data_IF_450962973080
#
_entry.id   IF_450962973080
#
_cell.length_a   1.000
_cell.length_b   1.000
_cell.length_c   1.000
_cell.angle_alpha   90.00
_cell.angle_beta   90.00
_cell.angle_gamma   90.00
#
_symmetry.space_group_name_H-M   'P 1'
#
loop_
_entity.id
_entity.type
_entity.pdbx_description
1 polymer ?
#
# COMPACT_ATOMS: atom_id res chain seq x y z
N UNK A 1 -27.26 -2.57 -48.90
CA UNK A 1 -26.06 -3.52 -48.47
C UNK A 1 -25.01 -3.40 -47.45
N UNK A 2 -24.87 -1.94 -47.67
CA UNK A 2 -23.55 -1.53 -47.09
C UNK A 2 -23.13 -1.45 -45.34
N UNK A 3 -24.64 -1.85 -44.97
CA UNK A 3 -24.66 -1.90 -43.25
C UNK A 3 -24.20 -3.05 -42.69
N UNK A 4 -24.31 -4.00 -43.79
CA UNK A 4 -24.10 -5.81 -43.36
C UNK A 4 -22.84 -5.62 -43.47
N UNK A 5 -21.99 -5.00 -43.98
CA UNK A 5 -20.23 -5.48 -43.80
C UNK A 5 -19.80 -4.37 -42.85
N UNK A 6 -20.72 -3.42 -42.61
CA UNK A 6 -20.15 -2.31 -41.62
C UNK A 6 -20.38 -3.30 -40.13
N UNK A 7 -21.42 -3.93 -39.84
CA UNK A 7 -21.99 -4.69 -38.55
C UNK A 7 -21.21 -5.76 -37.89
N UNK A 8 -20.86 -7.19 -39.38
CA UNK A 8 -19.75 -7.94 -39.11
C UNK A 8 -18.60 -7.71 -38.85
N UNK A 9 -17.96 -6.15 -39.56
CA UNK A 9 -17.16 -5.70 -39.11
C UNK A 9 -16.58 -5.67 -37.95
N UNK A 10 -17.53 -4.86 -37.54
CA UNK A 10 -17.89 -4.91 -35.77
C UNK A 10 -17.76 -5.76 -34.74
N UNK A 11 -18.28 -6.42 -35.08
CA UNK A 11 -18.77 -7.87 -34.49
C UNK A 11 -17.47 -8.83 -34.51
N UNK A 12 -16.89 -8.97 -35.67
CA UNK A 12 -15.00 -9.22 -35.92
C UNK A 12 -14.35 -8.90 -34.61
N UNK A 13 -14.25 -7.46 -34.68
CA UNK A 13 -13.39 -6.17 -33.90
C UNK A 13 -13.70 -6.44 -32.77
N UNK A 14 -15.24 -6.72 -32.16
CA UNK A 14 -14.99 -7.09 -30.55
C UNK A 14 -14.90 -8.57 -30.44
N UNK A 15 -14.73 -9.59 -31.02
CA UNK A 15 -14.51 -10.47 -30.88
C UNK A 15 -12.65 -10.85 -30.97
N UNK A 16 -12.23 -9.96 -31.74
CA UNK A 16 -10.73 -9.53 -31.92
C UNK A 16 -10.13 -9.17 -30.19
N UNK A 17 -11.14 -8.54 -29.96
CA UNK A 17 -10.55 -7.94 -28.60
C UNK A 17 -10.87 -8.41 -27.59
N UNK A 18 -12.00 -9.32 -27.32
CA UNK A 18 -12.21 -9.99 -26.65
C UNK A 18 -11.01 -11.21 -26.18
N UNK A 19 -10.57 -11.90 -27.57
CA UNK A 19 -9.86 -13.14 -27.55
C UNK A 19 -8.78 -12.51 -26.96
N UNK A 20 -8.29 -11.12 -27.60
CA UNK A 20 -6.81 -10.73 -27.05
C UNK A 20 -6.97 -10.84 -25.66
N UNK A 21 -7.97 -10.10 -24.82
CA UNK A 21 -7.90 -9.69 -23.25
C UNK A 21 -8.15 -11.04 -22.88
N UNK A 22 -8.86 -12.02 -23.25
CA UNK A 22 -8.63 -13.39 -22.19
C UNK A 22 -7.87 -14.28 -22.62
N UNK A 23 -6.82 -13.98 -23.83
CA UNK A 23 -5.43 -14.54 -23.54
C UNK A 23 -4.62 -14.27 -22.98
N UNK A 24 -4.63 -12.43 -23.05
CA UNK A 24 -3.79 -11.93 -21.88
C UNK A 24 -3.87 -11.82 -20.70
N UNK A 25 -5.37 -11.84 -20.26
CA UNK A 25 -5.43 -12.50 -18.61
C UNK A 25 -5.13 -14.32 -18.80
N UNK A 26 -5.07 -15.04 -19.22
CA UNK A 26 -4.71 -16.44 -19.17
C UNK A 26 -3.49 -16.77 -19.42
N UNK A 27 -2.27 -15.59 -20.17
CA UNK A 27 -0.95 -15.32 -19.68
C UNK A 27 -0.72 -14.47 -18.53
N UNK A 28 -1.26 -13.57 -18.16
CA UNK A 28 -1.26 -13.41 -16.69
C UNK A 28 -1.39 -14.36 -15.80
N UNK A 29 -1.90 -15.28 -15.54
CA UNK A 29 -1.69 -16.39 -14.75
C UNK A 29 -1.28 -17.18 -15.01
N UNK A 30 -0.28 -17.50 -16.27
CA UNK A 30 0.41 -18.37 -16.53
C UNK A 30 1.66 -18.50 -15.45
N UNK A 31 1.83 -17.70 -15.14
CA UNK A 31 3.07 -17.38 -14.14
C UNK A 31 3.28 -16.72 -13.20
N UNK A 32 3.63 -16.70 -11.84
CA UNK A 32 3.74 -15.64 -10.95
C UNK A 32 4.09 -14.99 -10.74
N UNK A 33 5.10 -14.97 -12.12
CA UNK A 33 6.43 -14.00 -11.70
C UNK A 33 5.54 -13.10 -12.92
N UNK A 34 5.22 -13.34 -13.84
CA UNK A 34 4.71 -12.42 -14.70
C UNK A 34 3.75 -12.00 -14.59
N UNK A 35 2.86 -12.54 -13.62
CA UNK A 35 1.95 -11.47 -13.03
C UNK A 35 2.25 -10.32 -11.89
N UNK A 36 3.30 -10.94 -11.18
CA UNK A 36 3.86 -9.50 -10.38
C UNK A 36 4.76 -8.62 -12.16
N UNK A 37 5.05 -8.93 -12.21
CA UNK A 37 6.11 -7.87 -13.24
C UNK A 37 5.21 -6.85 -13.88
N UNK A 38 3.98 -7.56 -14.57
CA UNK A 38 2.42 -6.79 -14.84
C UNK A 38 2.39 -5.68 -13.58
N UNK A 39 2.04 -6.32 -12.53
CA UNK A 39 1.56 -5.25 -11.20
C UNK A 39 2.05 -4.14 -11.13
N UNK A 40 3.72 -4.52 -10.98
CA UNK A 40 5.02 -3.69 -10.81
C UNK A 40 5.18 -2.83 -11.87
N UNK A 41 4.93 -2.97 -13.32
CA UNK A 41 4.78 -2.08 -14.12
C UNK A 41 2.95 -1.09 -14.30
N UNK A 42 2.19 -1.64 -13.56
CA UNK A 42 0.95 -0.96 -13.05
C UNK A 42 1.16 0.13 -12.10
N UNK A 43 2.07 -0.33 -10.91
CA UNK A 43 2.46 0.65 -9.74
C UNK A 43 3.64 1.34 -10.81
N UNK A 44 4.63 1.25 -11.51
CA UNK A 44 5.26 2.07 -12.19
C UNK A 44 4.58 3.12 -13.10
N UNK A 45 2.99 3.05 -13.86
CA UNK A 45 2.57 4.23 -15.09
C UNK A 45 3.07 5.82 -14.37
N UNK A 46 2.41 5.88 -12.59
CA UNK A 46 2.60 7.31 -12.42
C UNK A 46 4.35 7.37 -11.62
N UNK A 47 5.16 6.25 -11.78
CA UNK A 47 6.29 6.53 -11.19
C UNK A 47 6.58 7.51 -10.04
N UNK A 48 6.08 7.06 -8.75
CA UNK A 48 6.36 7.46 -7.96
C UNK A 48 7.83 7.87 -7.61
N UNK A 49 8.34 6.54 -7.24
CA UNK A 49 9.84 6.58 -7.38
C UNK A 49 10.72 6.42 -8.64
N UNK A 50 12.31 7.47 -8.38
CA UNK A 50 13.03 7.37 -9.13
C UNK A 50 13.78 6.37 -9.75
N UNK A 51 13.07 4.77 -10.23
CA UNK A 51 13.39 3.69 -10.40
C UNK A 51 13.41 3.52 -11.85
N UNK A 52 14.12 2.62 -12.75
CA UNK A 52 13.27 1.95 -13.88
C UNK A 52 13.34 0.80 -13.38
N UNK A 53 13.10 -0.10 -13.90
CA UNK A 53 12.82 -1.98 -14.11
C UNK A 53 13.44 -1.94 -15.25
N UNK A 54 14.81 -2.32 -15.38
CA UNK A 54 15.20 -2.79 -16.36
C UNK A 54 15.34 -4.52 -16.69
N UNK A 55 14.09 -4.87 -17.93
CA UNK A 55 14.60 -6.31 -18.53
C UNK A 55 14.80 -6.33 -19.86
N UNK A 56 16.00 -5.82 -20.10
CA UNK A 56 16.70 -5.56 -21.39
C UNK A 56 17.79 -6.92 -21.06
N UNK A 57 18.66 -7.25 -20.24
CA UNK A 57 18.94 -8.19 -19.77
C UNK A 57 18.58 -9.36 -19.82
N UNK A 58 17.90 -10.78 -20.58
CA UNK A 58 16.90 -11.76 -20.60
C UNK A 58 17.28 -12.62 -19.56
N UNK A 59 18.28 -12.73 -18.74
CA UNK A 59 18.22 -13.21 -17.45
C UNK A 59 17.81 -12.79 -16.09
N UNK A 60 17.96 -11.64 -15.64
CA UNK A 60 17.58 -11.26 -14.41
C UNK A 60 16.88 -9.48 -14.83
N UNK A 61 16.21 -9.61 -13.94
CA UNK A 61 15.39 -7.96 -13.49
C UNK A 61 15.91 -7.55 -12.49
N UNK A 62 16.60 -6.23 -13.30
CA UNK A 62 17.07 -5.39 -12.07
C UNK A 62 16.90 -4.00 -12.30
N UNK A 63 16.26 -2.76 -11.05
CA UNK A 63 15.84 -1.60 -10.63
C UNK A 63 17.21 -0.68 -10.92
N UNK A 64 16.81 -0.06 -11.55
CA UNK A 64 18.01 0.97 -11.52
C UNK A 64 17.44 2.37 -11.56
N UNK A 65 18.27 2.99 -10.12
CA UNK A 65 18.27 4.31 -9.93
C UNK A 65 18.10 4.76 -11.38
N UNK A 66 16.72 5.95 -11.03
CA UNK A 66 16.29 6.89 -12.36
C UNK A 66 16.91 8.05 -12.00
N UNK A 67 17.45 8.53 -11.10
CA UNK A 67 17.83 10.05 -10.85
C UNK A 67 18.41 10.83 -12.03
N UNK A 68 19.16 10.09 -12.67
CA UNK A 68 20.03 10.33 -13.46
C UNK A 68 19.23 11.05 -14.93
N UNK A 69 17.65 11.14 -14.81
CA UNK A 69 17.00 11.94 -15.34
C UNK A 69 16.25 13.46 -14.81
N UNK A 70 16.92 14.42 -15.51
CA UNK A 70 15.62 15.40 -14.59
C UNK A 70 14.95 15.65 -14.57
N UNK A 71 14.01 14.86 -16.13
CA UNK A 71 12.32 14.71 -15.48
C UNK A 71 11.88 13.67 -14.20
N UNK A 72 12.57 13.19 -14.09
CA UNK A 72 11.91 11.86 -13.28
C UNK A 72 12.47 12.56 -11.71
N UNK A 73 13.58 13.69 -11.52
CA UNK A 73 13.69 14.61 -10.15
C UNK A 73 12.28 15.79 -9.98
N UNK A 74 11.92 16.22 -11.54
CA UNK A 74 11.01 17.39 -11.60
C UNK A 74 10.02 16.79 -10.94
N UNK A 75 9.53 15.34 -11.80
CA UNK A 75 8.67 14.66 -11.47
C UNK A 75 8.22 14.28 -9.80
N UNK A 76 9.20 13.73 -8.96
CA UNK A 76 9.37 13.67 -7.70
C UNK A 76 9.53 15.27 -6.61
N UNK A 77 9.37 15.80 -7.63
CA UNK A 77 9.71 16.93 -6.85
C UNK A 77 8.36 18.29 -6.41
N UNK A 78 7.67 17.74 -7.94
CA UNK A 78 6.42 17.68 -7.72
C UNK A 78 4.98 17.14 -6.74
N UNK A 79 5.59 15.73 -6.91
CA UNK A 79 4.38 14.85 -5.92
C UNK A 79 4.79 14.90 -4.63
N UNK A 80 6.32 15.55 -3.93
CA UNK A 80 6.24 15.84 -3.02
C UNK A 80 5.47 17.53 -2.67
N UNK A 81 6.07 18.55 -3.72
CA UNK A 81 5.68 19.79 -3.49
C UNK A 81 3.51 19.64 -2.82
N UNK A 82 3.45 18.72 -3.88
CA UNK A 82 1.77 18.20 -3.87
C UNK A 82 1.31 18.00 -3.23
N UNK A 83 1.99 16.88 -2.27
CA UNK A 83 1.71 16.25 -0.78
C UNK A 83 1.76 16.91 0.49
N UNK A 84 2.73 18.04 0.42
CA UNK A 84 3.28 18.90 1.44
C UNK A 84 2.11 20.43 1.19
N UNK A 85 1.90 20.76 0.33
CA UNK A 85 0.68 21.46 0.01
C UNK A 85 -0.44 21.01 0.63
N UNK A 86 -1.22 19.73 0.63
CA UNK A 86 -2.56 19.45 1.04
C UNK A 86 -2.48 19.17 2.50
N UNK A 87 -0.61 18.82 2.97
CA UNK A 87 -0.41 18.66 4.31
C UNK A 87 -0.51 20.01 5.19
N UNK A 88 -0.02 21.32 4.33
CA UNK A 88 0.00 22.30 5.09
C UNK A 88 -1.46 23.23 4.86
N UNK A 89 -2.58 23.08 4.16
CA UNK A 89 -3.38 23.51 3.87
C UNK A 89 -4.74 23.11 4.85
N UNK A 90 -4.30 21.02 5.22
CA UNK A 90 -5.19 20.80 5.87
C UNK A 90 -4.16 21.24 7.60
N UNK A 91 -3.24 21.13 7.75
CA UNK A 91 -2.89 21.95 9.17
C UNK A 91 -3.41 23.55 9.66
N UNK A 92 -3.62 24.25 8.29
CA UNK A 92 -4.26 25.35 8.44
C UNK A 92 -4.89 25.53 8.78
N UNK A 93 -6.25 24.69 8.11
CA UNK A 93 -7.80 24.62 8.14
C UNK A 93 -7.84 24.30 9.98
N UNK A 94 -6.71 23.13 10.26
CA UNK A 94 -7.28 22.41 11.61
C UNK A 94 -6.97 23.78 12.77
N UNK A 95 -5.49 24.66 12.50
CA UNK A 95 -5.13 25.79 13.34
C UNK A 95 -6.75 26.75 13.05
N UNK A 96 -6.78 26.98 12.00
CA UNK A 96 -8.16 28.21 12.06
C UNK A 96 -9.51 27.45 12.56
N UNK A 97 -9.61 26.60 12.56
CA UNK A 97 -11.41 26.55 13.02
C UNK A 97 -11.00 25.34 13.95
N UNK A 98 -10.01 24.92 14.41
CA UNK A 98 -10.23 23.90 15.97
C UNK A 98 -9.56 24.87 17.00
N UNK A 99 -8.93 25.62 16.61
CA UNK A 99 -8.33 26.73 18.10
C UNK A 99 -6.94 26.00 18.48
N UNK A 100 -6.73 24.78 17.96
CA UNK A 100 -5.45 24.03 18.24
C UNK A 100 -4.15 24.86 19.47
N UNK A 101 -4.45 26.60 19.35
CA UNK A 101 -3.32 27.36 19.75
C UNK A 101 -4.10 28.60 20.43
N UNK A 102 -5.33 29.02 20.17
CA UNK A 102 -5.71 30.27 20.31
C UNK A 102 -6.33 30.02 21.53
N UNK A 103 -6.33 29.54 22.07
CA UNK A 103 -7.14 29.30 23.53
C UNK A 103 -6.31 30.33 24.28
N UNK A 104 -4.95 30.96 23.93
CA UNK A 104 -3.69 31.52 24.85
C UNK A 104 -3.63 33.31 24.82
N UNK A 105 -3.61 33.92 23.68
CA UNK A 105 -3.47 35.02 23.03
C UNK A 105 -4.27 36.38 22.08
N UNK A 106 -5.80 36.16 22.29
CA UNK A 106 -7.12 37.03 22.00
C UNK A 106 -8.30 36.70 22.74
N UNK A 107 -8.42 37.33 23.95
CA UNK A 107 -9.89 37.00 24.37
C UNK A 107 -10.71 37.63 23.71
N UNK A 108 -10.82 38.72 22.77
CA UNK A 108 -11.63 39.24 22.57
C UNK A 108 -12.48 38.62 21.12
N UNK A 109 -11.84 37.13 20.78
CA UNK A 109 -12.83 36.41 19.68
C UNK A 109 -13.78 35.39 20.27
N UNK A 110 -14.08 35.51 21.83
CA UNK A 110 -14.71 34.54 22.69
C UNK A 110 -16.49 34.42 21.94
N UNK A 111 -17.01 35.15 21.35
CA UNK A 111 -18.21 35.22 20.74
C UNK A 111 -18.63 33.89 19.49
N UNK A 112 -17.43 33.93 18.52
CA UNK A 112 -17.63 33.22 17.49
C UNK A 112 -17.37 31.08 17.55
N UNK A 113 -17.58 30.73 18.69
CA UNK A 113 -17.13 29.13 18.78
C UNK A 113 -18.28 28.88 17.68
N UNK A 114 -17.40 28.62 16.75
CA UNK A 114 -18.34 27.55 15.84
C UNK A 114 -18.14 26.15 15.83
N UNK A 115 -19.60 25.92 16.23
CA UNK A 115 -19.45 24.43 16.61
C UNK A 115 -19.39 23.73 15.74
N UNK A 116 -17.93 23.16 15.49
CA UNK A 116 -17.75 22.84 13.95
C UNK A 116 -18.48 21.03 14.27
N UNK A 117 -19.34 20.43 13.36
CA UNK A 117 -19.04 19.04 13.61
C UNK A 117 -18.24 17.75 13.73
N UNK A 118 -18.30 17.24 14.96
CA UNK A 118 -17.68 16.34 14.94
C UNK A 118 -16.69 15.29 14.14
N UNK A 119 -17.22 15.35 13.30
CA UNK A 119 -16.98 14.38 11.75
C UNK A 119 -16.33 15.24 10.88
N UNK A 120 -16.18 16.48 10.78
CA UNK A 120 -15.44 17.63 10.34
C UNK A 120 -14.32 17.61 10.54
N UNK A 121 -13.76 17.94 11.80
CA UNK A 121 -13.10 17.59 12.73
C UNK A 121 -12.45 16.32 12.79
N UNK A 122 -12.78 15.48 12.74
CA UNK A 122 -12.11 14.04 12.71
C UNK A 122 -11.46 14.12 11.26
N UNK A 123 -12.50 13.99 9.89
CA UNK A 123 -11.81 13.77 9.19
C UNK A 123 -10.33 14.86 8.27
N UNK A 124 -10.50 15.94 8.94
CA UNK A 124 -9.66 16.49 8.92
C UNK A 124 -8.34 16.60 9.39
N UNK A 125 -8.38 15.91 10.76
CA UNK A 125 -7.21 15.24 11.52
C UNK A 125 -6.99 14.38 10.53
N UNK A 126 -7.65 13.04 9.83
CA UNK A 126 -7.28 11.92 9.11
C UNK A 126 -6.98 12.22 8.13
N UNK A 127 -7.27 13.19 7.32
CA UNK A 127 -6.09 13.69 6.16
C UNK A 127 -4.99 14.53 6.20
N UNK A 128 -5.04 15.60 7.57
CA UNK A 128 -3.42 16.10 7.72
C UNK A 128 -2.63 15.18 8.37
N UNK A 129 -3.17 13.54 8.93
CA UNK A 129 -2.13 12.91 9.58
C UNK A 129 -1.89 12.05 7.78
N UNK A 130 -2.73 11.57 7.47
CA UNK A 130 -2.33 10.54 5.87
C UNK A 130 -1.47 11.37 5.57
N UNK A 131 -1.73 12.92 5.30
CA UNK A 131 -0.30 13.32 4.12
C UNK A 131 0.63 14.03 5.03
N UNK A 132 0.83 14.03 5.67
CA UNK A 132 2.09 13.72 7.02
C UNK A 132 2.62 12.42 6.99
N UNK A 133 2.19 11.42 6.86
CA UNK A 133 2.59 10.44 6.72
C UNK A 133 3.15 9.66 5.67
N UNK A 134 2.67 10.29 4.33
CA UNK A 134 2.64 10.37 3.04
C UNK A 134 3.98 10.92 2.38
N UNK A 135 4.17 12.27 3.03
CA UNK A 135 5.22 13.09 3.03
C UNK A 135 6.48 12.13 4.06
N UNK A 136 6.27 12.07 4.97
CA UNK A 136 7.52 11.22 5.74
C UNK A 136 7.98 10.27 4.71
N UNK A 137 7.08 9.18 4.45
CA UNK A 137 7.29 7.67 3.43
C UNK A 137 7.97 8.32 2.17
N UNK A 138 7.58 9.27 1.41
CA UNK A 138 8.43 9.33 0.19
C UNK A 138 9.81 9.85 0.71
N UNK A 139 9.66 10.56 1.82
CA UNK A 139 11.49 11.18 2.43
C UNK A 139 12.11 9.86 2.72
N UNK A 140 11.52 8.80 3.49
CA UNK A 140 12.03 7.86 4.05
C UNK A 140 12.55 6.96 2.65
N UNK A 141 11.44 6.27 2.08
CA UNK A 141 11.78 5.68 0.45
C UNK A 141 13.11 6.41 -0.20
N UNK A 142 13.08 7.63 -0.06
CA UNK A 142 14.60 7.67 -0.80
C UNK A 142 15.71 7.39 -0.06
N UNK A 143 15.69 7.51 1.58
CA UNK A 143 16.85 7.34 2.43
C UNK A 143 17.11 5.80 2.06
N UNK A 144 16.11 5.21 2.33
CA UNK A 144 16.29 3.78 1.72
C UNK A 144 16.03 2.79 0.41
N UNK A 145 16.08 3.91 -0.29
CA UNK A 145 16.25 3.10 -2.47
C UNK A 145 16.89 2.08 -1.76
N UNK A 146 17.75 2.33 -2.03
CA UNK A 146 19.05 0.79 -2.56
C UNK A 146 18.71 -0.72 -1.96
N UNK A 147 18.87 0.01 -0.56
CA UNK A 147 18.19 -0.85 0.15
C UNK A 147 16.93 -1.66 -0.39
N UNK A 148 16.16 -1.13 -0.80
CA UNK A 148 14.50 -1.17 -1.47
C UNK A 148 14.53 -1.57 -2.35
N UNK A 149 15.52 -1.24 -3.25
CA UNK A 149 15.89 -1.76 -4.85
C UNK A 149 16.70 -3.24 -4.94
N UNK A 150 17.36 -3.25 -3.76
CA UNK A 150 18.12 -4.65 -3.48
C UNK A 150 16.95 -5.62 -3.42
N UNK A 151 16.11 -5.28 -2.15
CA UNK A 151 15.39 -6.30 -1.58
C UNK A 151 14.31 -7.08 -2.77
N UNK A 152 13.80 -5.90 -3.24
CA UNK A 152 12.78 -6.06 -4.40
C UNK A 152 13.69 -6.81 -5.50
N UNK A 153 14.59 -6.57 -5.83
CA UNK A 153 15.46 -7.42 -7.36
C UNK A 153 15.45 -8.72 -6.80
N UNK A 154 16.33 -8.79 -5.39
CA UNK A 154 16.15 -10.19 -4.66
C UNK A 154 15.06 -10.86 -4.86
N UNK A 155 13.79 -10.59 -4.54
CA UNK A 155 12.81 -11.32 -4.16
C UNK A 155 12.37 -11.26 -5.55
N UNK A 156 12.47 -10.83 -6.86
CA UNK A 156 12.56 -10.96 -8.22
C UNK A 156 13.09 -12.14 -8.96
N UNK A 157 14.29 -12.05 -8.70
CA UNK A 157 14.93 -13.14 -9.08
C UNK A 157 14.84 -14.63 -8.55
N UNK A 158 14.67 -15.01 -7.24
CA UNK A 158 14.13 -15.86 -6.77
C UNK A 158 12.31 -15.95 -7.03
N UNK A 159 11.67 -15.41 -7.58
CA UNK A 159 10.39 -15.65 -8.23
C UNK A 159 10.38 -16.22 -9.39
N UNK A 160 11.48 -15.66 -10.53
CA UNK A 160 12.20 -15.63 -11.26
C UNK A 160 12.63 -17.69 -11.91
N UNK A 161 13.19 -17.91 -10.61
CA UNK A 161 14.38 -18.84 -10.20
C UNK A 161 12.94 -20.29 -10.17
N UNK A 162 12.18 -20.04 -9.47
CA UNK A 162 10.73 -20.72 -9.11
C UNK A 162 9.96 -20.95 -9.46
N UNK A 163 10.21 -20.06 -10.85
CA UNK A 163 8.63 -19.92 -11.85
C UNK A 163 9.61 -21.09 -12.76
N UNK A 164 10.78 -20.60 -13.13
CA UNK A 164 11.69 -22.07 -14.24
C UNK A 164 11.57 -23.33 -13.38
N UNK A 165 11.70 -23.33 -12.51
CA UNK A 165 12.06 -24.80 -11.95
C UNK A 165 10.65 -25.80 -11.34
N UNK A 166 9.82 -25.03 -11.07
CA UNK A 166 8.38 -25.51 -10.74
C UNK A 166 7.26 -25.39 -11.45
N UNK A 167 7.13 -24.20 -12.88
CA UNK A 167 6.25 -24.04 -13.52
C UNK A 167 4.82 -23.87 -12.97
N UNK A 168 5.05 -23.07 -12.09
CA UNK A 168 4.46 -22.88 -10.64
C UNK A 168 3.09 -21.77 -11.33
N UNK A 169 1.91 -22.32 -11.86
CA UNK A 169 0.89 -21.49 -12.07
C UNK A 169 0.25 -20.63 -10.88
N UNK A 170 -0.13 -19.52 -11.04
CA UNK A 170 -0.80 -18.57 -10.08
C UNK A 170 -2.20 -19.50 -9.57
N UNK A 171 -1.71 -20.02 -8.40
CA UNK A 171 -3.07 -20.79 -7.62
C UNK A 171 -3.73 -19.74 -6.91
N UNK A 172 -5.09 -20.15 -6.51
CA UNK A 172 -5.93 -19.83 -5.47
C UNK A 172 -5.16 -19.64 -4.45
N UNK A 173 -4.45 -20.61 -3.43
CA UNK A 173 -3.56 -20.67 -2.56
C UNK A 173 -2.38 -19.24 -2.23
N UNK A 174 -2.39 -18.73 -3.59
CA UNK A 174 -1.30 -17.43 -3.69
C UNK A 174 -2.60 -16.06 -3.08
N UNK A 175 -3.10 -15.96 -2.19
CA UNK A 175 -4.54 -14.96 -1.78
C UNK A 175 -3.72 -14.05 -1.32
N UNK A 176 -2.24 -13.82 -1.08
CA UNK A 176 -1.62 -12.21 -1.00
C UNK A 176 -1.65 -11.91 -2.14
N UNK A 177 -1.31 -12.30 -3.20
CA UNK A 177 -0.96 -12.02 -4.20
C UNK A 177 -2.60 -11.62 -5.29
N UNK A 178 -3.34 -12.41 -5.26
CA UNK A 178 -4.39 -11.87 -6.03
C UNK A 178 -5.34 -11.00 -4.85
N UNK A 179 -5.32 -10.80 -3.79
CA UNK A 179 -5.73 -9.38 -2.90
C UNK A 179 -4.93 -8.49 -2.85
N UNK A 180 -3.60 -8.28 -2.92
CA UNK A 180 -2.83 -7.14 -4.19
C UNK A 180 -3.10 -6.50 -5.06
N UNK A 181 -3.32 -7.67 -6.01
CA UNK A 181 -3.84 -7.21 -7.56
C UNK A 181 -5.48 -6.68 -7.30
N UNK A 182 -6.18 -6.95 -6.57
CA UNK A 182 -7.77 -6.86 -6.61
C UNK A 182 -7.44 -5.26 -5.63
N UNK A 183 -6.42 -5.05 -4.66
CA UNK A 183 -6.55 -3.65 -3.96
C UNK A 183 -5.98 -2.42 -4.75
N UNK A 184 -5.01 -2.97 -5.53
CA UNK A 184 -4.28 -1.95 -6.95
C UNK A 184 -5.16 -1.91 -7.47
N UNK A 185 -5.90 -2.50 -8.12
CA UNK A 185 -7.42 -2.21 -9.53
C UNK A 185 -8.27 -1.13 -8.83
N UNK A 186 -8.36 -1.70 -7.68
CA UNK A 186 -9.19 -0.86 -6.82
C UNK A 186 -9.18 0.65 -6.38
N UNK A 187 -7.64 0.81 -6.14
CA UNK A 187 -6.86 2.15 -5.63
C UNK A 187 -6.38 2.91 -6.88
N UNK A 188 -6.28 2.59 -8.05
CA UNK A 188 -6.15 2.97 -9.19
C UNK A 188 -7.36 3.22 -10.25
N UNK A 189 -8.58 3.33 -10.08
CA UNK A 189 -9.61 2.94 -11.13
C UNK A 189 -10.53 3.69 -10.30
N UNK A 190 -11.49 3.15 -8.93
CA UNK A 190 -12.64 3.25 -8.29
C UNK A 190 -12.00 4.59 -7.50
N UNK A 191 -10.96 4.81 -6.78
CA UNK A 191 -10.78 5.82 -5.70
C UNK A 191 -10.31 6.91 -6.70
N UNK A 192 -9.46 7.16 -7.69
CA UNK A 192 -9.31 8.45 -8.54
C UNK A 192 -10.88 9.04 -9.22
N UNK A 193 -11.45 8.20 -9.32
CA UNK A 193 -13.18 8.62 -10.18
C UNK A 193 -13.62 8.70 -9.01
N UNK A 194 -13.58 8.33 -7.85
CA UNK A 194 -14.90 8.74 -6.88
C UNK A 194 -14.21 10.00 -6.63
N UNK A 195 -13.32 10.73 -6.29
CA UNK A 195 -12.37 11.66 -6.05
C UNK A 195 -12.88 13.03 -6.99
N UNK A 196 -12.49 12.50 -8.56
CA UNK A 196 -13.30 13.32 -9.17
C UNK A 196 -14.36 14.19 -9.65
N UNK A 197 -15.40 12.56 -9.12
CA UNK A 197 -17.08 12.86 -9.20
C UNK A 197 -17.25 13.97 -7.79
N UNK A 198 -16.77 13.38 -6.51
CA UNK A 198 -16.97 14.38 -5.51
C UNK A 198 -16.28 15.94 -5.69
N UNK A 199 -15.31 15.99 -6.26
CA UNK A 199 -15.03 17.41 -6.74
C UNK A 199 -15.93 17.83 -7.09
N UNK A 200 -16.66 17.47 -8.46
CA UNK A 200 -17.48 18.17 -9.44
C UNK A 200 -18.87 18.41 -8.77
N UNK A 201 -19.45 17.31 -7.72
CA UNK A 201 -20.68 17.63 -7.19
C UNK A 201 -20.36 18.45 -5.71
N UNK A 202 -19.42 18.46 -4.85
CA UNK A 202 -19.30 18.78 -3.58
C UNK A 202 -17.85 19.77 -3.54
N UNK A 203 -17.44 20.75 -4.76
CA UNK A 203 -16.09 21.26 -4.46
C UNK A 203 -16.00 21.92 -3.45
N UNK A 204 -16.77 22.29 -2.13
CA UNK A 204 -16.38 22.48 -1.04
C UNK A 204 -16.65 21.93 0.63
N UNK A 205 -16.57 20.70 0.16
CA UNK A 205 -16.31 19.54 1.31
C UNK A 205 -14.71 19.45 1.47
N UNK A 206 -14.23 19.07 2.67
CA UNK A 206 -12.82 18.23 2.97
C UNK A 206 -12.92 17.29 2.37
N UNK A 207 -12.24 16.58 2.24
CA UNK A 207 -10.74 17.09 2.17
C UNK A 207 -9.69 17.82 0.91
N UNK A 208 -11.13 18.52 -0.03
CA UNK A 208 -10.85 19.57 -1.16
C UNK A 208 -10.52 20.67 -1.03
N UNK A 209 -8.84 20.92 -1.67
CA UNK A 209 -8.20 22.16 -1.96
C UNK A 209 -9.37 23.19 -1.93
N UNK A 210 -10.00 22.97 -2.21
CA UNK A 210 -11.20 24.10 -2.52
C UNK A 210 -12.29 24.47 -1.23
N UNK A 211 -12.54 23.29 -0.49
CA UNK A 211 -13.09 22.94 0.74
C UNK A 211 -11.67 23.74 1.32
N UNK A 212 -10.82 23.34 1.27
CA UNK A 212 -9.64 24.06 2.48
C UNK A 212 -9.36 25.61 2.50
N UNK A 213 -9.25 26.02 1.16
CA UNK A 213 -9.22 27.73 1.38
C UNK A 213 -10.45 28.67 0.66
N UNK A 214 -11.64 28.17 0.18
CA UNK A 214 -13.06 28.63 0.24
C UNK A 214 -13.83 28.34 1.53
N UNK A 215 -13.80 28.02 2.82
CA UNK A 215 -14.71 27.43 3.39
C UNK A 215 -15.26 28.31 3.54
N UNK A 216 -16.63 28.44 3.23
CA UNK A 216 -17.97 29.69 3.21
C UNK A 216 -18.97 28.72 3.96
N UNK A 217 -19.51 29.33 4.73
CA UNK A 217 -20.50 28.92 5.61
C UNK A 217 -21.94 28.11 4.69
N UNK A 218 -21.64 29.20 2.83
CA UNK A 218 -22.55 28.88 2.18
C UNK A 218 -22.47 28.07 1.19
N UNK A 219 -23.31 26.70 1.76
CA UNK A 219 -23.16 25.76 0.35
C UNK A 219 -23.06 25.87 -0.88
N UNK A 220 -23.60 26.74 -1.41
CA UNK A 220 -23.26 27.36 -2.87
C UNK A 220 -21.84 28.11 -3.02
N UNK A 221 -20.98 27.04 -2.91
CA UNK A 221 -19.89 27.33 -3.67
C UNK A 221 -19.57 27.67 -4.93
N UNK A 222 -19.67 28.98 -5.46
CA UNK A 222 -19.68 29.05 -6.93
C UNK A 222 -18.41 29.34 -8.08
N UNK A 223 -17.91 27.73 -7.80
CA UNK A 223 -16.84 28.03 -8.90
C UNK A 223 -16.95 27.50 -10.18
N UNK A 224 -16.61 28.29 -10.73
CA UNK A 224 -16.61 27.35 -12.43
C UNK A 224 -16.51 26.72 -12.93
N UNK A 225 -17.24 26.01 -13.52
CA UNK A 225 -16.71 24.62 -14.47
C UNK A 225 -15.20 23.92 -14.65
N UNK A 226 -14.68 25.34 -15.29
CA UNK A 226 -13.25 24.76 -15.48
C UNK A 226 -12.16 25.25 -13.96
N UNK A 227 -12.52 25.60 -12.95
CA UNK A 227 -11.58 25.46 -11.76
C UNK A 227 -12.13 24.20 -11.51
N UNK A 228 -13.53 23.02 -11.28
CA UNK A 228 -13.81 22.60 -10.61
C UNK A 228 -12.92 20.90 -11.16
N UNK A 229 -12.96 21.19 -12.82
CA UNK A 229 -12.40 20.25 -13.67
C UNK A 229 -10.80 20.31 -13.54
N UNK A 230 -10.16 21.34 -13.21
CA UNK A 230 -8.82 21.51 -12.59
C UNK A 230 -8.33 20.74 -11.57
N UNK A 231 -9.26 21.57 -10.40
CA UNK A 231 -8.77 21.11 -9.43
C UNK A 231 -9.51 19.56 -9.46
N UNK A 232 -10.10 18.96 -9.84
CA UNK A 232 -11.18 17.56 -10.18
C UNK A 232 -9.95 16.38 -10.05
N UNK A 233 -8.55 17.22 -11.63
CA UNK A 233 -7.85 16.34 -12.11
C UNK A 233 -6.94 16.01 -11.36
N UNK A 234 -6.57 17.60 -10.26
CA UNK A 234 -5.21 17.51 -9.88
C UNK A 234 -5.58 16.70 -7.82
N UNK A 235 -6.46 16.63 -7.72
CA UNK A 235 -7.16 15.89 -6.58
C UNK A 235 -7.11 14.33 -6.92
N UNK A 236 -8.01 13.97 -7.88
CA UNK A 236 -7.72 12.17 -8.46
C UNK A 236 -6.10 12.19 -8.65
N UNK A 237 -5.39 13.23 -9.67
CA UNK A 237 -4.36 12.66 -9.06
C UNK A 237 -2.93 12.27 -8.44
N UNK A 238 -3.49 13.27 -7.10
CA UNK A 238 -2.84 13.23 -5.52
C UNK A 238 -3.11 11.95 -5.00
N UNK A 239 -4.86 11.60 -5.15
CA UNK A 239 -5.34 10.02 -4.70
C UNK A 239 -4.48 9.29 -5.35
N UNK A 240 -4.48 9.26 -6.59
CA UNK A 240 -3.62 7.82 -7.49
C UNK A 240 -2.24 8.17 -7.38
N UNK A 241 -1.73 8.94 -7.14
CA UNK A 241 -0.37 8.73 -6.82
C UNK A 241 -0.10 8.35 -4.82
N UNK A 242 -0.59 8.50 -4.12
CA UNK A 242 -0.75 8.12 -2.76
C UNK A 242 -1.28 6.61 -2.88
N UNK A 243 -2.32 5.92 -3.60
CA UNK A 243 -2.37 4.26 -3.60
C UNK A 243 -1.38 4.09 -4.55
N UNK A 244 -0.85 4.47 -5.27
CA UNK A 244 0.26 3.75 -6.19
C UNK A 244 1.33 3.78 -5.25
N UNK A 245 1.61 4.70 -4.00
CA UNK A 245 3.16 4.53 -3.28
C UNK A 245 2.74 3.61 -2.58
N UNK A 246 1.78 3.48 -1.69
CA UNK A 246 1.35 3.14 -0.55
C UNK A 246 1.06 1.62 -0.48
N UNK A 247 -0.39 1.23 -1.36
CA UNK A 247 -0.52 -0.42 -1.37
C UNK A 247 0.87 -1.02 -2.50
N UNK A 248 1.27 -0.48 -2.83
CA UNK A 248 2.58 -1.14 -3.47
C UNK A 248 4.12 -1.33 -2.43
N UNK A 249 4.25 -0.64 -2.04
CA UNK A 249 5.21 -0.44 -0.92
C UNK A 249 5.20 -1.52 0.00
N UNK A 250 3.99 -1.18 0.66
CA UNK A 250 3.75 -2.70 1.56
C UNK A 250 3.35 -3.94 0.91
N UNK A 251 3.15 -3.76 -0.39
CA UNK A 251 3.28 -4.94 -1.00
C UNK A 251 5.17 -5.51 -1.60
N UNK A 252 5.97 -4.69 -1.97
CA UNK A 252 6.87 -5.49 -2.39
C UNK A 252 8.17 -5.43 -0.90
N UNK A 253 7.79 -4.43 -0.37
CA UNK A 253 8.51 -4.07 1.09
C UNK A 253 8.85 -5.00 2.25
N UNK A 254 6.90 -5.01 2.41
CA UNK A 254 7.08 -5.94 3.46
C UNK A 254 6.06 -7.18 3.19
N UNK A 255 5.10 -7.77 2.59
CA UNK A 255 4.63 -9.05 1.98
C UNK A 255 5.86 -9.67 1.10
N UNK A 256 6.03 -9.64 0.01
CA UNK A 256 6.82 -10.38 -1.00
C UNK A 256 7.95 -10.60 -0.44
N UNK A 257 8.90 -10.15 0.04
CA UNK A 257 10.24 -10.52 1.08
C UNK A 257 9.84 -11.74 1.49
N UNK A 258 8.52 -11.25 2.62
CA UNK A 258 8.07 -12.64 3.86
C UNK A 258 7.71 -13.93 2.42
N UNK A 259 6.81 -14.03 1.72
CA UNK A 259 5.98 -14.80 0.60
C UNK A 259 7.56 -15.21 0.38
N UNK A 260 8.33 -14.83 -0.26
CA UNK A 260 10.01 -15.29 -0.32
C UNK A 260 10.93 -16.11 0.04
N UNK A 261 10.95 -15.91 1.83
CA UNK A 261 11.79 -15.98 2.92
C UNK A 261 10.83 -17.49 3.01
N UNK A 262 9.00 -17.49 3.13
CA UNK A 262 8.20 -18.82 3.05
C UNK A 262 9.02 -19.77 2.33
N UNK A 263 9.09 -19.43 1.28
CA UNK A 263 9.14 -20.48 0.06
C UNK A 263 10.75 -21.09 0.38
N UNK A 264 11.61 -20.33 0.46
CA UNK A 264 13.27 -20.57 0.51
C UNK A 264 13.24 -21.47 1.92
N UNK A 265 12.31 -21.55 3.09
CA UNK A 265 12.06 -21.88 4.17
C UNK A 265 11.66 -23.53 3.73
N UNK A 266 10.61 -23.56 2.93
CA UNK A 266 9.67 -25.04 2.57
C UNK A 266 10.76 -25.47 2.02
N UNK A 267 11.76 -24.79 0.78
CA UNK A 267 12.63 -25.11 0.04
C UNK A 267 13.94 -26.07 0.91
N UNK A 268 14.00 -25.42 1.75
CA UNK A 268 15.43 -26.13 2.59
C UNK A 268 14.68 -27.50 3.63
N UNK A 269 13.66 -27.26 3.58
CA UNK A 269 12.82 -28.21 4.61
C UNK A 269 12.64 -29.52 3.95
N UNK A 270 12.52 -29.04 2.87
CA UNK A 270 11.90 -30.21 1.95
C UNK A 270 13.36 -30.61 1.43
N UNK A 271 14.61 -30.38 1.17
CA UNK A 271 16.34 -31.06 1.15
C UNK A 271 16.32 -31.49 1.84
N UNK A 272 15.96 -31.18 3.47
CA UNK A 272 16.47 -31.48 4.43
C UNK A 272 15.80 -33.16 5.09
N UNK A 273 14.77 -33.01 4.71
CA UNK A 273 13.66 -34.24 4.64
C UNK A 273 14.26 -35.65 3.98
N UNK A 274 15.16 -35.04 2.06
CA UNK A 274 15.51 -35.94 1.47
C UNK A 274 16.98 -35.84 1.54
N UNK A 275 17.44 -35.51 2.99
CA UNK A 275 18.73 -35.79 3.26
C UNK A 275 19.64 -34.86 2.56
N UNK A 276 19.15 -34.14 1.75
CA UNK A 276 20.25 -33.10 1.48
C UNK A 276 20.63 -31.73 2.02
N UNK A 277 21.80 -32.33 3.38
CA UNK A 277 22.02 -31.65 4.11
C UNK A 277 22.80 -29.91 3.77
N UNK A 278 23.41 -29.94 2.45
CA UNK A 278 24.28 -28.94 2.17
C UNK A 278 23.30 -27.60 1.82
N UNK A 279 22.26 -27.73 1.46
CA UNK A 279 21.06 -26.90 1.19
C UNK A 279 20.63 -26.24 2.64
N UNK A 280 20.90 -26.32 3.73
CA UNK A 280 20.79 -25.33 5.20
C UNK A 280 21.73 -24.73 4.84
N UNK A 281 22.73 -24.07 4.38
CA UNK A 281 23.76 -22.51 3.84
C UNK A 281 22.73 -21.88 3.46
N UNK A 282 21.74 -22.22 2.81
CA UNK A 282 20.41 -21.29 2.14
C UNK A 282 19.73 -20.56 3.58
N UNK A 283 19.54 -20.92 4.74
CA UNK A 283 19.36 -20.51 5.74
C UNK A 283 19.57 -18.79 5.77
N UNK A 284 20.69 -18.96 5.88
CA UNK A 284 22.04 -17.77 5.90
C UNK A 284 21.32 -16.36 5.29
N UNK A 285 21.18 -17.03 3.88
CA UNK A 285 20.29 -16.22 2.55
C UNK A 285 19.11 -15.28 3.28
N UNK A 286 18.34 -16.57 3.42
CA UNK A 286 17.37 -15.77 4.47
C UNK A 286 17.09 -15.02 4.89
N UNK A 287 18.13 -15.17 6.52
CA UNK A 287 18.27 -13.71 7.32
C UNK A 287 18.96 -12.68 6.65
N UNK A 288 19.94 -13.08 5.86
CA UNK A 288 20.26 -11.26 4.89
C UNK A 288 19.06 -11.11 4.70
N UNK A 289 17.98 -11.74 3.69
CA UNK A 289 16.76 -11.03 3.23
C UNK A 289 15.87 -10.36 4.22
N UNK A 290 16.10 -11.01 5.46
CA UNK A 290 15.07 -10.27 6.54
C UNK A 290 15.76 -9.04 7.16
N UNK A 291 17.42 -9.14 7.28
CA UNK A 291 18.11 -7.85 7.87
C UNK A 291 17.81 -6.80 6.89
N UNK A 292 17.68 -6.90 5.53
CA UNK A 292 17.28 -5.96 4.62
C UNK A 292 16.11 -5.46 5.08
N UNK A 293 15.00 -6.73 5.01
CA UNK A 293 13.49 -6.18 5.15
C UNK A 293 13.35 -5.45 6.19
N UNK A 294 14.39 -5.64 7.62
CA UNK A 294 14.18 -4.66 8.67
C UNK A 294 14.95 -3.28 8.87
N UNK A 295 16.09 -3.36 8.02
CA UNK A 295 16.50 -2.29 7.57
C UNK A 295 15.90 -1.03 6.92
N UNK A 296 15.21 -2.11 6.19
CA UNK A 296 14.32 -0.75 5.17
C UNK A 296 12.87 -0.09 6.19
N UNK A 297 12.15 -1.39 6.98
CA UNK A 297 11.41 -0.85 7.71
C UNK A 297 11.99 -0.33 9.20
N UNK A 298 12.91 -0.38 8.97
CA UNK A 298 13.59 0.16 10.56
C UNK A 298 13.10 1.97 10.91
N UNK A 299 13.09 2.18 12.27
CA UNK A 299 12.41 3.38 13.36
C UNK A 299 12.04 4.63 12.57
N UNK A 300 11.74 5.16 12.67
CA UNK A 300 10.16 4.95 12.64
C UNK A 300 9.39 4.72 11.45
N UNK A 301 9.85 4.32 10.63
CA UNK A 301 9.43 3.45 9.04
C UNK A 301 7.66 2.38 9.40
N UNK A 302 8.60 1.54 10.61
CA UNK A 302 6.99 0.36 10.52
C UNK A 302 6.14 1.30 11.40
N UNK A 303 6.52 2.07 12.23
CA UNK A 303 5.77 2.22 12.98
C UNK A 303 4.62 3.59 12.53
N UNK A 304 5.07 4.38 11.96
CA UNK A 304 4.40 5.66 10.82
C UNK A 304 3.31 4.43 9.82
N UNK A 305 3.96 3.42 9.41
CA UNK A 305 3.11 2.37 8.40
C UNK A 305 1.89 1.59 9.08
N UNK A 306 2.00 1.18 10.77
CA UNK A 306 1.18 0.57 11.23
C UNK A 306 0.26 1.38 11.77
N UNK A 307 0.44 2.47 12.20
CA UNK A 307 -0.08 3.58 13.03
C UNK A 307 -0.81 4.09 11.94
N UNK A 308 -0.25 5.20 10.52
CA UNK A 308 -1.42 5.16 8.94
C UNK A 308 -2.38 4.14 9.46
N UNK A 309 -2.34 2.60 9.18
CA UNK A 309 -2.89 1.89 8.71
C UNK A 309 -3.80 1.77 9.75
N UNK A 310 -3.71 1.54 11.26
CA UNK A 310 -4.60 1.96 11.98
C UNK A 310 -5.50 3.23 12.22
N UNK A 311 -5.25 3.92 11.81
CA UNK A 311 -6.07 5.75 11.76
C UNK A 311 -6.73 5.61 10.61
N UNK A 312 -6.26 4.89 9.60
CA UNK A 312 -7.49 5.16 8.18
C UNK A 312 -8.31 4.22 8.51
N UNK A 313 -8.06 3.37 8.98
CA UNK A 313 -9.15 1.79 9.21
C UNK A 313 -10.11 2.49 10.06
N UNK A 314 -9.65 2.96 11.38
CA UNK A 314 -10.43 3.23 12.27
C UNK A 314 -11.25 4.37 12.07
N UNK A 315 -10.99 5.71 11.05
CA UNK A 315 -11.44 6.60 10.69
C UNK A 315 -12.55 6.50 9.37
N UNK A 316 -11.82 5.42 8.24
CA UNK A 316 -13.04 4.84 7.30
C UNK A 316 -14.33 4.43 7.40
N UNK A 317 -13.84 3.61 8.84
CA UNK A 317 -15.10 2.87 9.61
C UNK A 317 -16.01 3.53 10.06
N UNK A 318 -15.70 4.65 11.14
CA UNK A 318 -16.40 5.43 11.48
C UNK A 318 -17.10 6.35 10.69
N UNK A 319 -16.66 6.80 9.57
CA UNK A 319 -17.42 7.77 8.36
C UNK A 319 -18.21 6.83 7.95
N UNK A 320 -18.03 6.02 7.74
CA UNK A 320 -19.34 4.65 6.78
C UNK A 320 -20.23 4.22 8.01
N UNK A 321 -20.02 4.63 8.74
CA UNK A 321 -21.20 3.91 10.30
C UNK A 321 -22.09 5.16 11.04
N UNK A 322 -21.28 6.18 11.06
CA UNK A 322 -21.52 7.41 11.65
C UNK A 322 -22.21 8.36 10.79
N UNK A 323 -21.42 8.62 9.78
CA UNK A 323 -21.67 9.56 8.91
C UNK A 323 -22.52 8.91 7.59
N UNK A 324 -22.69 8.09 7.32
CA UNK A 324 -23.70 8.22 6.41
C UNK A 324 -24.98 8.49 5.82
N UNK A 325 -25.59 9.54 7.05
CA UNK A 325 -26.67 10.09 6.86
C UNK A 325 -26.20 11.53 6.26
N UNK A 326 -24.70 11.85 6.41
CA UNK A 326 -24.32 13.41 6.35
C UNK A 326 -23.89 13.57 5.11
N UNK A 327 -22.95 12.46 4.76
CA UNK A 327 -21.90 12.26 3.72
C UNK A 327 -22.62 11.47 2.86
N UNK A 328 -22.26 12.47 1.35
CA UNK A 328 -23.40 12.06 0.10
C UNK A 328 -22.23 10.53 -0.60
N UNK A 329 -23.01 10.17 -1.14
CA UNK A 329 -23.00 8.90 -1.39
C UNK A 329 -21.77 8.46 -2.28
N UNK A 330 -20.72 9.57 -3.14
CA UNK A 330 -19.58 8.99 -3.53
C UNK A 330 -18.58 9.22 -2.39
N UNK A 331 -18.46 10.04 -1.41
CA UNK A 331 -17.70 10.04 -0.11
C UNK A 331 -18.37 8.55 0.80
N UNK A 332 -18.97 7.81 0.83
CA UNK A 332 -19.38 6.69 1.55
C UNK A 332 -18.57 5.72 1.06
N UNK A 333 -18.72 5.58 -0.53
CA UNK A 333 -18.36 4.67 -1.38
C UNK A 333 -16.66 4.60 -0.82
N UNK A 334 -16.44 6.26 -1.08
CA UNK A 334 -14.83 6.08 -1.03
C UNK A 334 -14.14 5.82 0.40
N UNK A 335 -14.96 6.16 1.50
CA UNK A 335 -14.59 5.78 3.05
C UNK A 335 -14.97 4.30 3.08
N UNK A 336 -16.00 3.48 2.43
CA UNK A 336 -16.22 1.77 2.02
C UNK A 336 -15.14 1.34 1.29
N UNK A 337 -14.49 1.87 0.56
CA UNK A 337 -13.57 1.01 -0.50
C UNK A 337 -12.67 0.80 0.65
N UNK A 338 -12.14 2.03 0.98
CA UNK A 338 -10.23 2.21 1.92
C UNK A 338 -10.55 1.44 3.19
N UNK A 339 -11.90 1.60 3.81
CA UNK A 339 -11.83 0.24 4.97
C UNK A 339 -11.57 -1.01 4.74
N UNK A 340 -12.58 -1.73 3.57
CA UNK A 340 -12.28 -2.84 3.01
C UNK A 340 -11.18 -3.02 2.83
N UNK A 341 -10.34 -2.11 2.19
CA UNK A 341 -8.76 -2.34 1.56
C UNK A 341 -7.61 -2.67 2.88
N UNK A 342 -7.95 -1.88 3.60
CA UNK A 342 -6.86 -1.81 5.25
C UNK A 342 -7.50 -3.22 6.12
N UNK A 343 -8.96 -3.49 6.33
CA UNK A 343 -9.11 -4.64 6.41
C UNK A 343 -8.14 -5.52 6.18
N UNK A 344 -8.98 -5.89 4.71
CA UNK A 344 -7.50 -6.79 4.14
C UNK A 344 -5.87 -6.45 4.41
N UNK A 345 -5.77 -5.94 4.53
CA UNK A 345 -4.39 -5.24 4.69
C UNK A 345 -3.71 -5.96 6.27
N UNK A 346 -4.98 -5.78 7.45
CA UNK A 346 -4.86 -6.23 8.58
C UNK A 346 -4.72 -7.90 8.49
N UNK A 347 -5.85 -8.32 7.91
CA UNK A 347 -5.92 -9.70 8.17
C UNK A 347 -5.22 -10.84 7.38
N UNK A 348 -4.90 -10.01 6.24
CA UNK A 348 -4.47 -10.78 5.18
C UNK A 348 -2.60 -10.60 5.06
N UNK A 349 -2.52 -9.49 5.10
CA UNK A 349 -1.00 -9.45 5.16
C UNK A 349 -0.04 -9.16 5.76
N UNK A 350 -0.63 -8.58 7.33
CA UNK A 350 0.22 -8.93 8.83
C UNK A 350 0.29 -10.10 9.09
N UNK A 351 -0.78 -11.00 8.92
CA UNK A 351 -0.91 -12.37 8.72
C UNK A 351 0.50 -13.26 8.15
N UNK A 352 0.47 -12.78 6.86
CA UNK A 352 1.23 -13.02 6.16
C UNK A 352 2.85 -12.98 6.56
N UNK A 353 3.33 -11.93 7.19
CA UNK A 353 4.25 -11.53 7.36
C UNK A 353 4.52 -12.04 8.67
N UNK A 354 3.75 -12.69 9.35
CA UNK A 354 4.16 -13.52 10.83
C UNK A 354 4.58 -14.58 10.46
N UNK A 355 4.13 -15.38 8.87
CA UNK A 355 4.40 -16.61 8.81
C UNK A 355 5.96 -17.21 8.70
N UNK A 356 7.12 -16.38 8.31
CA UNK A 356 8.37 -16.34 8.01
C UNK A 356 9.05 -16.96 9.60
N UNK A 357 8.48 -16.40 10.33
CA UNK A 357 8.53 -16.56 11.69
C UNK A 357 8.32 -17.94 12.51
N UNK A 358 6.95 -18.62 12.09
CA UNK A 358 6.63 -19.50 12.92
C UNK A 358 7.50 -21.18 11.62
N UNK A 359 7.27 -20.16 10.41
CA UNK A 359 8.19 -21.79 9.98
C UNK A 359 9.62 -21.79 10.09
N UNK A 360 10.33 -20.96 10.52
CA UNK A 360 11.90 -20.32 10.54
C UNK A 360 11.95 -21.61 11.86
N UNK A 361 11.47 -20.91 12.71
CA UNK A 361 10.89 -21.70 14.60
C UNK A 361 10.99 -23.83 14.38
N UNK A 362 9.89 -23.25 13.12
CA UNK A 362 9.45 -25.13 12.90
C UNK A 362 11.01 -25.82 12.44
N UNK A 363 11.18 -25.17 11.53
CA UNK A 363 12.58 -25.69 11.04
C UNK A 363 13.65 -25.90 11.79
N UNK A 364 14.31 -24.81 12.51
CA UNK A 364 15.27 -25.01 13.77
C UNK A 364 14.74 -26.58 14.42
N UNK A 365 13.64 -26.42 15.03
CA UNK A 365 12.88 -27.28 16.10
C UNK A 365 13.20 -28.63 15.47
N UNK A 366 13.03 -29.00 13.86
CA UNK A 366 12.71 -30.24 12.88
C UNK A 366 14.39 -30.43 13.21
N UNK A 367 15.43 -29.54 12.77
CA UNK A 367 16.50 -29.74 12.40
C UNK A 367 16.82 -30.09 14.05
N UNK A 368 16.94 -29.77 14.77
CA UNK A 368 17.34 -29.64 16.33
C UNK A 368 17.10 -31.19 16.71
N UNK A 369 15.79 -31.96 15.70
CA UNK A 369 15.80 -33.53 16.26
C UNK A 369 16.33 -34.39 15.26
N UNK A 370 17.24 -34.39 14.34
CA UNK A 370 17.87 -34.62 13.42
C UNK A 370 18.88 -35.57 14.02
N UNK A 371 20.00 -36.28 13.28
CA UNK A 371 20.50 -37.22 13.48
C UNK A 371 22.18 -36.73 13.56
N UNK A 372 22.32 -36.22 12.38
CA UNK A 372 23.24 -35.44 12.14
C UNK A 372 23.34 -34.36 12.96
N UNK A 373 24.64 -34.42 13.43
CA UNK A 373 25.03 -33.16 14.97
C UNK A 373 25.63 -31.62 14.31
N UNK A 374 26.06 -32.17 12.88
CA UNK A 374 26.34 -30.67 12.23
C UNK A 374 25.39 -29.87 11.61
N UNK A 375 24.35 -30.64 11.14
CA UNK A 375 23.35 -29.55 10.76
C UNK A 375 22.63 -29.42 12.24
N UNK A 376 22.25 -30.35 13.41
CA UNK A 376 21.85 -29.71 14.77
C UNK A 376 22.75 -28.35 15.27
N UNK A 377 24.20 -28.58 15.21
CA UNK A 377 24.78 -27.09 15.55
C UNK A 377 24.63 -26.40 14.64
N UNK A 378 24.25 -26.04 13.38
CA UNK A 378 24.34 -25.15 12.44
C UNK A 378 22.97 -24.59 12.44
N UNK A 379 21.72 -25.20 12.28
CA UNK A 379 20.56 -24.61 12.82
C UNK A 379 20.42 -24.04 14.27
N UNK A 380 21.01 -24.45 15.51
CA UNK A 380 21.31 -23.81 16.68
C UNK A 380 22.04 -22.56 16.37
N UNK A 381 22.86 -22.25 15.78
CA UNK A 381 23.55 -21.06 15.59
C UNK A 381 22.70 -20.14 14.80
N UNK A 382 21.75 -20.44 14.27
CA UNK A 382 20.92 -19.71 13.33
C UNK A 382 19.36 -19.14 14.39
N UNK A 383 19.38 -18.06 14.10
CA UNK A 383 18.46 -16.97 15.27
C UNK A 383 16.84 -17.58 14.20
N UNK A 384 15.60 -17.34 14.70
CA UNK A 384 14.64 -17.42 13.85
C UNK A 384 14.54 -16.05 12.67
N UNK A 385 13.69 -16.12 11.72
CA UNK A 385 13.34 -14.97 11.13
C UNK A 385 12.39 -14.49 11.99
N UNK A 386 12.81 -12.66 12.07
CA UNK A 386 12.33 -11.77 12.81
C UNK A 386 11.91 -11.08 11.86
N UNK A 387 10.46 -10.44 11.27
CA UNK A 387 10.35 -9.08 11.31
C UNK A 387 10.06 -8.06 12.63
N UNK A 388 10.69 -6.89 12.41
CA UNK A 388 11.04 -6.30 13.76
C UNK A 388 9.53 -5.20 13.26
N UNK A 389 9.03 -4.69 14.68
CA UNK A 389 8.38 -3.84 14.97
C UNK A 389 8.75 -2.23 15.44
N UNK A 390 10.02 -2.54 15.39
CA UNK A 390 10.84 -1.52 16.14
C UNK A 390 11.14 -1.30 17.77
N UNK A 391 10.33 -1.90 18.23
CA UNK A 391 10.11 -1.21 19.63
C UNK A 391 10.78 -3.06 20.69
N UNK A 392 11.09 -3.81 19.51
CA UNK A 392 11.61 -5.14 20.01
C UNK A 392 10.77 -6.25 20.10
N UNK A 393 9.51 -5.75 19.83
CA UNK A 393 8.70 -7.03 19.15
C UNK A 393 8.49 -7.12 17.91
N UNK A 394 7.77 -8.25 17.24
CA UNK A 394 8.13 -8.73 15.93
C UNK A 394 6.43 -8.99 15.54
N UNK A 395 6.50 -9.03 14.44
CA UNK A 395 4.43 -9.82 13.67
C UNK A 395 4.66 -11.01 14.02
N UNK A 396 3.74 -11.53 14.54
CA UNK A 396 3.18 -12.82 15.54
C UNK A 396 1.92 -13.25 15.05
N UNK A 397 1.58 -14.15 15.42
CA UNK A 397 0.34 -15.00 14.38
C UNK A 397 -0.71 -14.02 15.14
N UNK A 398 -0.84 -13.65 16.40
CA UNK A 398 -2.32 -12.94 17.35
C UNK A 398 -1.97 -11.27 16.69
N UNK A 399 -1.13 -10.60 15.79
CA UNK A 399 -0.61 -9.64 16.27
C UNK A 399 -1.76 -8.57 15.11
N UNK A 400 -1.76 -9.11 13.88
CA UNK A 400 -2.84 -8.82 13.22
C UNK A 400 -4.09 -8.60 13.91
N UNK A 401 -4.89 -9.58 14.79
CA UNK A 401 -5.83 -9.42 15.33
C UNK A 401 -5.76 -8.92 16.68
N UNK A 402 -4.57 -8.41 17.15
CA UNK A 402 -4.50 -7.17 18.09
C UNK A 402 -4.80 -5.97 17.47
N UNK A 403 -4.23 -5.65 16.20
CA UNK A 403 -4.02 -4.51 15.66
C UNK A 403 -5.78 -4.09 15.31
N UNK A 404 -6.12 -4.74 14.88
CA UNK A 404 -7.85 -4.70 14.50
C UNK A 404 -8.89 -4.58 15.99
N UNK A 405 -8.47 -5.18 17.10
CA UNK A 405 -9.11 -4.90 18.17
C UNK A 405 -9.10 -3.67 18.66
N UNK A 406 -7.47 -3.17 18.40
CA UNK A 406 -7.21 -1.68 18.92
C UNK A 406 -7.99 -0.69 17.71
N UNK A 407 -8.37 -0.84 16.81
CA UNK A 407 -9.16 -0.06 15.97
C UNK A 407 -10.24 -0.41 16.06
N UNK A 408 -10.82 -1.12 16.73
CA UNK A 408 -12.24 -1.26 17.15
C UNK A 408 -12.57 -0.66 18.42
N UNK A 409 -11.59 -0.86 18.96
CA UNK A 409 -11.43 -0.47 20.87
C UNK A 409 -11.48 1.06 20.49
N UNK A 410 -10.78 1.90 19.55
CA UNK A 410 -10.37 3.14 19.53
C UNK A 410 -12.06 3.79 18.30
N UNK A 411 -12.18 3.12 17.63
CA UNK A 411 -14.31 3.51 16.86
C UNK A 411 -14.77 3.35 18.01
N UNK A 412 -15.16 2.56 19.09
CA UNK A 412 -15.74 2.82 19.88
C UNK A 412 -15.92 4.14 21.11
N UNK A 413 -14.67 4.25 20.88
CA UNK A 413 -14.17 5.67 22.07
C UNK A 413 -14.76 6.67 21.12
N UNK A 414 -14.36 6.81 19.97
CA UNK A 414 -15.03 7.93 19.08
C UNK A 414 -16.48 8.03 18.44
N UNK A 415 -17.14 7.17 18.77
CA UNK A 415 -18.39 6.87 18.66
C UNK A 415 -19.32 7.50 19.98
N UNK A 416 -18.27 7.52 21.18
CA UNK A 416 -19.41 7.85 22.65
C UNK A 416 -18.62 8.95 22.46
N UNK A 417 -17.75 10.06 21.54
CA UNK A 417 -17.51 11.43 21.68
C UNK A 417 -18.76 11.69 20.65
#
# INVERSE_FOLDING_TARGET
MPNIFQNIKKLYLSRYHFTRITSWHRNLLNSRYNFLIILLKLCQLTKPFPTKLNLSQPHYPHFESGFSSWKTGAKYCFDFMNLFTHFALTVKWLWKNVGMIQDSFDPSLEGSSRNIPTWQGLMMVYFSVSFGCFVYELIHMLHVLDVGMALVDFGLQEELRQSQIRNKRVSLSDWDLVSFAMATYIALCPVPMAIFTFTMLYPCMPPLITGLIYWTKDATCSLNLVSKIVIGLLESYTWCMKMVMGFPAIYFFLIHPGCVQIFLLEEIHRKLTSGLYTEIRKYRYIQTLSLLQNELLKQPGIQVLVGGIIITETVSIYMVFRSWQILPLPALGFFGIIATSFFFTIHVYFKAISNPFVKSVELVRFGGQMRNKWVQAYLRSCSPIRVSLGDGSYFGKITSLKIWQYCMDRLEMILLL
#
